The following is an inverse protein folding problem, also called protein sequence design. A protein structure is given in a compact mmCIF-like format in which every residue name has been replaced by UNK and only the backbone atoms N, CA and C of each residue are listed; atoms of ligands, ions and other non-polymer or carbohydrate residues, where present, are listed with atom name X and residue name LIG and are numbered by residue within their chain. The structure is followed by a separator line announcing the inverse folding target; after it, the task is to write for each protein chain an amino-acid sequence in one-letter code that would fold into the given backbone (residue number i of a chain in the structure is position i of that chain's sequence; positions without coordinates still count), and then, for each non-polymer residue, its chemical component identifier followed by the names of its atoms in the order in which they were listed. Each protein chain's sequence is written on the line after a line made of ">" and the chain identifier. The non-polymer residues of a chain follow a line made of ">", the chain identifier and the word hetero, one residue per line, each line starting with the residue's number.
data_IF_045085322840
#
_entry.id   IF_045085322840
#
_cell.length_a   1.000
_cell.length_b   1.000
_cell.length_c   1.000
_cell.angle_alpha   90.00
_cell.angle_beta   90.00
_cell.angle_gamma   90.00
#
_symmetry.space_group_name_H-M   'P 1'
#
loop_
_entity.id
_entity.type
_entity.pdbx_description
1 polymer ?
#
# COMPACT_ATOMS: atom_id res chain seq x y z
N UNK A 1 -5.61 -6.84 -40.98
CA UNK A 1 -4.79 -5.87 -41.19
C UNK A 1 -4.21 -6.10 -39.75
N UNK A 2 -2.74 -5.97 -39.79
CA UNK A 2 -2.10 -5.98 -38.48
C UNK A 2 -1.80 -4.97 -38.07
N UNK A 3 -1.85 -4.43 -36.91
CA UNK A 3 -1.43 -3.47 -36.15
C UNK A 3 -0.08 -3.42 -35.56
N UNK A 4 0.54 -2.88 -36.54
CA UNK A 4 2.32 -2.57 -36.39
C UNK A 4 2.60 -1.32 -34.33
N UNK A 5 2.68 -1.96 -33.53
CA UNK A 5 3.38 -1.50 -32.58
C UNK A 5 4.55 -0.89 -32.81
N UNK A 6 4.36 0.76 -32.76
CA UNK A 6 5.34 1.37 -32.54
C UNK A 6 6.19 1.06 -31.29
N UNK A 7 7.64 1.05 -31.60
CA UNK A 7 8.50 0.97 -30.62
C UNK A 7 8.51 2.22 -30.20
N UNK A 8 8.22 2.95 -29.14
CA UNK A 8 8.58 4.56 -28.58
C UNK A 8 9.64 4.40 -27.70
N UNK A 9 10.69 5.55 -27.79
CA UNK A 9 11.63 5.35 -27.28
C UNK A 9 11.42 6.18 -25.52
N UNK A 10 12.08 5.62 -24.54
CA UNK A 10 11.86 6.04 -23.45
C UNK A 10 11.74 7.82 -23.30
N UNK A 11 12.81 8.49 -23.70
CA UNK A 11 12.78 9.64 -23.87
C UNK A 11 11.71 10.26 -24.33
N UNK A 12 10.86 9.62 -25.49
CA UNK A 12 9.85 10.26 -26.21
C UNK A 12 8.81 10.33 -25.08
N UNK A 13 8.17 9.11 -24.65
CA UNK A 13 7.42 8.92 -23.58
C UNK A 13 7.51 10.21 -21.99
N UNK A 14 8.43 10.50 -21.79
CA UNK A 14 8.86 11.28 -20.60
C UNK A 14 8.42 12.76 -21.54
N UNK A 15 8.98 13.04 -22.57
CA UNK A 15 8.63 14.63 -23.83
C UNK A 15 6.99 14.44 -23.87
N UNK A 16 6.25 13.22 -23.92
CA UNK A 16 4.51 13.32 -24.27
C UNK A 16 3.75 13.80 -22.63
N UNK A 17 4.53 13.26 -21.34
CA UNK A 17 3.89 13.32 -20.13
C UNK A 17 4.43 14.55 -19.73
N UNK A 18 5.25 15.40 -19.92
CA UNK A 18 5.93 16.29 -19.63
C UNK A 18 5.10 17.30 -19.69
N UNK A 19 4.61 17.13 -21.43
CA UNK A 19 3.73 18.20 -21.80
C UNK A 19 2.06 17.80 -21.13
N UNK A 20 1.48 17.18 -20.92
CA UNK A 20 0.25 16.45 -20.80
C UNK A 20 0.20 17.07 -19.22
N UNK A 21 1.30 16.91 -18.63
CA UNK A 21 1.34 17.41 -16.49
C UNK A 21 1.57 18.86 -16.78
N UNK A 22 1.89 19.46 -17.48
CA UNK A 22 2.83 21.08 -17.42
C UNK A 22 1.15 21.95 -16.36
N UNK A 23 -0.27 21.81 -17.02
CA UNK A 23 -0.77 22.85 -16.11
C UNK A 23 -1.35 22.01 -15.19
N UNK A 24 -1.05 20.90 -14.61
CA UNK A 24 -1.57 20.42 -13.14
C UNK A 24 -0.74 21.43 -12.44
N UNK A 25 -2.51 21.81 -11.24
CA UNK A 25 -2.21 22.73 -10.58
C UNK A 25 -0.87 22.07 -8.80
N UNK A 26 -0.25 22.95 -8.69
CA UNK A 26 0.62 22.55 -7.52
C UNK A 26 -0.19 22.29 -6.24
N UNK A 27 -0.29 20.94 -6.47
CA UNK A 27 -0.93 20.36 -4.37
C UNK A 27 -0.03 20.81 -3.73
N UNK A 28 0.07 21.97 -2.61
CA UNK A 28 0.46 22.22 -1.47
C UNK A 28 -0.34 21.34 -0.60
N UNK A 29 0.22 20.49 0.72
CA UNK A 29 0.16 19.96 1.32
C UNK A 29 -0.85 21.31 2.58
N UNK A 30 -1.96 21.57 2.88
CA UNK A 30 -2.20 22.85 3.62
C UNK A 30 -2.12 21.95 5.05
N UNK A 31 -1.53 22.36 6.35
CA UNK A 31 -1.49 22.10 7.00
C UNK A 31 -2.73 22.61 7.60
N UNK A 32 -3.48 21.46 8.54
CA UNK A 32 -4.50 21.57 9.06
C UNK A 32 -4.57 22.69 10.50
N UNK A 33 -5.39 23.82 10.58
CA UNK A 33 -5.58 23.97 11.56
C UNK A 33 -6.14 23.23 12.73
N UNK A 34 -5.80 23.41 13.94
CA UNK A 34 -5.76 23.26 15.33
C UNK A 34 -7.28 23.60 15.67
N UNK A 35 -8.18 23.01 15.97
CA UNK A 35 -9.20 22.82 17.08
C UNK A 35 -8.55 22.63 18.61
N UNK A 36 -9.07 23.38 19.05
CA UNK A 36 -8.47 23.32 21.10
C UNK A 36 -8.97 22.34 22.17
N UNK A 37 -8.51 21.77 22.40
CA UNK A 37 -8.98 21.05 23.62
C UNK A 37 -8.16 21.46 24.71
N UNK A 38 -8.02 21.60 25.98
CA UNK A 38 -7.29 21.79 27.36
C UNK A 38 -6.47 21.14 27.44
N UNK A 39 -5.03 20.90 28.06
CA UNK A 39 -3.72 21.13 27.72
C UNK A 39 -3.83 20.39 28.95
N UNK A 40 -3.43 18.71 29.21
CA UNK A 40 -1.94 18.18 30.57
C UNK A 40 -0.92 18.06 29.45
N UNK A 41 -0.04 18.56 30.54
CA UNK A 41 1.66 19.09 30.84
C UNK A 41 2.13 17.46 30.68
N UNK A 42 2.26 16.56 29.73
CA UNK A 42 3.34 16.00 29.44
C UNK A 42 4.29 16.06 28.84
N UNK A 43 4.95 16.17 29.75
CA UNK A 43 6.63 16.54 29.96
C UNK A 43 7.48 15.32 29.29
N UNK A 44 8.00 16.79 28.43
CA UNK A 44 8.43 16.13 27.07
C UNK A 44 10.24 15.94 27.30
N UNK A 45 10.24 14.27 27.67
CA UNK A 45 11.32 14.00 28.08
C UNK A 45 12.48 13.55 26.61
N UNK A 46 12.63 14.25 26.34
CA UNK A 46 13.98 14.12 24.93
C UNK A 46 14.90 12.57 25.29
N UNK A 47 14.29 11.49 25.09
CA UNK A 47 14.92 10.53 25.18
C UNK A 47 16.37 10.80 23.97
N UNK A 48 17.49 9.97 24.10
CA UNK A 48 18.57 10.21 23.00
C UNK A 48 18.10 9.78 21.63
N UNK A 49 18.45 10.01 20.71
CA UNK A 49 18.34 9.09 19.32
C UNK A 49 18.39 7.49 18.99
N UNK A 50 16.54 7.83 18.72
CA UNK A 50 16.07 6.78 18.57
C UNK A 50 16.48 6.74 17.14
N UNK A 51 16.59 6.00 16.19
CA UNK A 51 16.04 6.12 14.74
C UNK A 51 14.79 6.18 14.09
N UNK A 52 14.60 6.89 13.13
CA UNK A 52 13.37 6.90 12.52
C UNK A 52 12.85 5.40 12.61
N UNK A 53 12.33 5.18 12.91
CA UNK A 53 11.01 3.85 12.64
C UNK A 53 10.62 3.95 11.05
N UNK A 54 11.17 2.61 10.51
CA UNK A 54 10.53 2.51 9.39
C UNK A 54 9.14 3.21 9.21
N UNK A 55 8.79 3.66 8.26
CA UNK A 55 7.05 4.28 7.70
C UNK A 55 7.02 3.39 7.30
N UNK A 56 5.90 2.58 8.44
CA UNK A 56 4.76 1.83 7.91
C UNK A 56 4.29 2.17 6.32
N UNK A 57 3.76 1.53 6.31
CA UNK A 57 3.21 1.43 4.45
C UNK A 57 1.74 1.70 4.80
N UNK A 58 1.28 2.73 4.42
CA UNK A 58 -0.23 2.98 4.91
C UNK A 58 -1.08 1.77 4.45
N UNK A 59 -1.77 1.48 4.95
CA UNK A 59 -2.43 0.35 5.42
C UNK A 59 -3.77 0.76 4.87
N UNK A 60 -4.51 0.02 3.74
CA UNK A 60 -5.84 -0.23 3.76
C UNK A 60 -6.78 -0.99 3.68
N UNK A 61 -7.93 -1.19 4.06
CA UNK A 61 -8.90 -2.23 4.38
C UNK A 61 -9.59 -2.29 3.11
N UNK A 62 -10.04 -3.14 2.61
CA UNK A 62 -11.04 -3.91 1.62
C UNK A 62 -12.03 -4.81 2.09
N UNK A 63 -13.26 -4.65 2.21
CA UNK A 63 -14.24 -5.88 2.72
C UNK A 63 -15.21 -5.71 1.95
N UNK A 64 -15.58 -6.96 1.59
CA UNK A 64 -16.89 -7.25 0.15
C UNK A 64 -17.73 -8.75 1.01
N UNK A 65 -18.52 -9.23 0.38
CA UNK A 65 -19.25 -10.61 0.97
C UNK A 65 -18.86 -11.14 0.09
N UNK A 66 -18.99 -12.50 0.26
CA UNK A 66 -19.00 -13.60 -0.46
C UNK A 66 -20.18 -14.52 -0.07
N UNK A 67 -19.84 -16.15 -0.91
CA UNK A 67 -20.96 -16.84 -0.35
C UNK A 67 -20.64 -17.87 0.38
N UNK A 68 -21.03 -18.37 1.50
CA UNK A 68 -21.04 -18.96 2.76
C UNK A 68 -19.82 -20.29 2.39
N UNK A 69 -19.86 -21.06 0.95
CA UNK A 69 -19.24 -21.88 0.59
C UNK A 69 -17.92 -21.23 0.40
N UNK A 70 -18.00 -20.32 -0.59
CA UNK A 70 -16.77 -19.55 -0.99
C UNK A 70 -15.95 -19.37 0.22
N UNK A 71 -16.33 -18.64 1.20
CA UNK A 71 -15.63 -18.01 1.97
C UNK A 71 -15.15 -19.37 2.81
N UNK A 72 -15.63 -20.39 2.91
CA UNK A 72 -14.50 -21.36 3.39
C UNK A 72 -13.59 -22.16 2.81
N UNK A 73 -13.86 -21.90 1.76
CA UNK A 73 -12.97 -22.33 0.87
C UNK A 73 -11.63 -21.23 0.95
N UNK A 74 -11.89 -20.08 1.08
CA UNK A 74 -10.97 -19.30 0.85
C UNK A 74 -10.22 -19.60 2.81
N UNK A 75 -10.75 -19.64 3.78
CA UNK A 75 -10.34 -19.29 5.10
C UNK A 75 -9.31 -21.15 5.05
N UNK A 76 -9.57 -22.45 4.57
CA UNK A 76 -9.14 -23.22 4.33
C UNK A 76 -7.67 -23.54 3.42
N UNK A 77 -7.94 -22.82 2.42
CA UNK A 77 -6.67 -22.23 1.44
C UNK A 77 -5.72 -21.52 1.72
N UNK A 78 -6.29 -20.69 2.43
CA UNK A 78 -5.39 -19.32 3.75
C UNK A 78 -4.90 -19.64 4.75
N UNK A 79 -5.18 -21.13 5.24
CA UNK A 79 -5.20 -21.19 6.65
C UNK A 79 -3.09 -21.15 7.11
N UNK A 80 -2.31 -21.68 5.93
CA UNK A 80 -1.19 -21.77 6.50
C UNK A 80 -0.71 -20.71 6.22
N UNK A 81 -0.41 -19.52 5.29
CA UNK A 81 -0.06 -18.82 4.61
C UNK A 81 -1.12 -17.40 5.48
N UNK A 82 -2.15 -17.42 5.58
CA UNK A 82 -2.92 -16.38 5.76
C UNK A 82 -3.32 -15.54 5.00
N UNK A 83 -4.54 -15.39 4.48
CA UNK A 83 -5.22 -14.00 3.50
C UNK A 83 -4.54 -13.57 2.89
N UNK A 84 -4.04 -11.99 3.62
CA UNK A 84 -3.35 -11.10 3.37
C UNK A 84 -2.14 -11.96 2.00
N UNK A 85 -1.32 -12.99 2.39
CA UNK A 85 -0.06 -14.00 1.52
C UNK A 85 -0.87 -14.64 0.68
N UNK A 86 -1.87 -15.20 0.96
CA UNK A 86 -2.88 -16.00 -0.16
C UNK A 86 -3.04 -15.24 -1.51
N UNK A 87 -3.79 -14.12 -0.63
CA UNK A 87 -4.43 -12.71 -2.24
C UNK A 87 -2.96 -12.48 -2.64
N UNK A 88 -2.18 -11.95 -2.41
CA UNK A 88 -0.50 -11.73 -2.98
C UNK A 88 -0.32 -12.65 -3.76
N UNK A 89 -0.18 -13.68 -3.22
CA UNK A 89 0.39 -14.87 -3.96
C UNK A 89 -0.59 -14.70 -5.59
N UNK A 90 -1.37 -15.19 -5.31
CA UNK A 90 -2.69 -15.03 -6.62
C UNK A 90 -2.52 -13.86 -7.27
N UNK A 91 -2.22 -12.32 -6.80
CA UNK A 91 -2.14 -11.57 -7.70
C UNK A 91 -1.02 -11.41 -8.21
N UNK A 92 0.07 -11.81 -7.80
CA UNK A 92 1.51 -11.89 -8.45
C UNK A 92 1.26 -13.14 -9.62
N UNK A 93 0.76 -14.15 -9.47
CA UNK A 93 0.92 -15.21 -10.40
C UNK A 93 -0.49 -14.82 -11.37
N UNK A 94 -0.92 -13.81 -11.26
CA UNK A 94 -2.06 -13.35 -12.24
C UNK A 94 -1.21 -12.20 -12.76
N UNK A 95 0.15 -11.73 -12.29
CA UNK A 95 0.79 -10.89 -13.13
C UNK A 95 0.93 -9.41 -13.09
N UNK A 96 0.06 -8.88 -11.64
CA UNK A 96 0.21 -8.17 -10.77
C UNK A 96 1.38 -7.29 -10.51
N UNK A 97 2.33 -6.73 -10.26
CA UNK A 97 3.57 -5.84 -9.05
C UNK A 97 2.71 -6.20 -8.20
N UNK A 98 3.31 -6.78 -6.74
CA UNK A 98 3.00 -7.07 -5.17
C UNK A 98 3.96 -6.45 -4.56
N UNK A 99 3.56 -5.82 -3.91
CA UNK A 99 4.60 -5.62 -2.53
C UNK A 99 5.19 -6.80 -1.86
N UNK A 100 6.54 -6.52 -1.70
CA UNK A 100 7.28 -7.62 -0.70
C UNK A 100 6.63 -7.46 0.71
N UNK A 101 6.31 -6.58 0.95
CA UNK A 101 5.90 -6.85 2.21
C UNK A 101 4.37 -7.66 2.63
N UNK A 102 3.30 -7.85 1.13
CA UNK A 102 2.32 -8.13 1.57
C UNK A 102 2.52 -9.50 1.04
N UNK A 103 3.72 -10.32 0.53
CA UNK A 103 4.40 -11.56 0.15
C UNK A 103 5.21 -12.37 1.31
N UNK A 104 5.10 -11.42 2.70
CA UNK A 104 5.80 -11.92 3.77
C UNK A 104 4.58 -12.91 4.48
N UNK A 105 5.19 -13.57 5.02
CA UNK A 105 3.78 -14.59 6.06
C UNK A 105 3.71 -13.47 7.37
N UNK A 106 2.87 -13.14 8.03
CA UNK A 106 2.61 -12.35 9.05
C UNK A 106 3.16 -13.19 10.19
N UNK A 107 4.30 -12.67 10.91
CA UNK A 107 4.80 -13.55 11.77
C UNK A 107 3.95 -13.64 13.11
N UNK A 108 3.37 -15.01 13.23
CA UNK A 108 2.57 -15.58 14.53
C UNK A 108 3.12 -15.20 15.53
N UNK A 109 2.84 -13.86 15.96
CA UNK A 109 3.25 -13.46 17.44
C UNK A 109 2.78 -14.61 18.26
N UNK A 110 3.56 -15.41 19.11
CA UNK A 110 2.82 -16.04 19.93
C UNK A 110 3.07 -15.15 21.42
N UNK A 111 2.10 -14.38 21.67
CA UNK A 111 1.55 -13.97 22.93
C UNK A 111 2.00 -14.92 23.52
N UNK A 112 2.69 -15.53 24.70
CA UNK A 112 2.68 -15.88 25.94
C UNK A 112 1.60 -15.33 26.90
#
# INVERSE_FOLDING_TARGET
>A
MALKAKKISGAELVSQISKATADLPATTPKPAQAVAEPAEPVEQQRGRGRPPKPQREKLEQVNFRCSREFCSLLLDASRDVGMRQFIATLAKKAGYDVPEFDLQPTAKSRVL
#
